data_IF_502189792539
#
_entry.id   IF_502189792539
#
_cell.length_a   1.000
_cell.length_b   1.000
_cell.length_c   1.000
_cell.angle_alpha   90.00
_cell.angle_beta   90.00
_cell.angle_gamma   90.00
#
_symmetry.space_group_name_H-M   'P 1'
#
loop_
_entity.id
_entity.type
_entity.pdbx_description
1 polymer ?
#
# COMPACT_ATOMS: atom_id res chain seq x y z
N UNK A 1 5.81 1.35 11.61
CA UNK A 1 4.64 -0.05 11.06
C UNK A 1 3.32 0.36 10.70
N UNK A 2 3.02 -0.08 9.68
CA UNK A 2 1.30 0.11 9.16
C UNK A 2 0.11 0.20 9.85
N UNK A 3 -0.74 0.73 9.98
CA UNK A 3 -2.19 0.54 10.12
C UNK A 3 -2.11 -0.77 9.45
N UNK A 4 -3.00 -1.72 10.21
CA UNK A 4 -3.86 -2.79 9.40
C UNK A 4 -5.57 -2.42 9.59
N UNK A 5 -5.69 -2.95 8.71
CA UNK A 5 -7.54 -2.81 9.09
C UNK A 5 -8.34 -3.93 7.71
N UNK A 6 -8.71 -5.27 8.24
CA UNK A 6 -9.32 -5.72 7.64
C UNK A 6 -10.77 -5.34 7.23
N UNK A 7 -11.47 -4.83 5.79
CA UNK A 7 -12.50 -4.57 5.28
C UNK A 7 -13.43 -5.72 5.09
N UNK A 8 -15.42 -5.87 5.08
CA UNK A 8 -16.13 -7.05 4.93
C UNK A 8 -15.88 -7.29 3.89
N UNK A 9 -15.13 -6.73 2.71
CA UNK A 9 -15.43 -7.58 1.92
C UNK A 9 -13.90 -8.67 1.53
N UNK A 10 -13.07 -9.08 2.57
CA UNK A 10 -12.00 -9.66 2.26
C UNK A 10 -10.83 -8.59 1.71
N UNK A 11 -10.90 -7.31 1.53
CA UNK A 11 -9.69 -7.05 1.32
C UNK A 11 -8.84 -5.94 2.82
N UNK A 12 -7.53 -6.77 2.60
CA UNK A 12 -6.68 -6.18 3.74
C UNK A 12 -6.59 -4.89 3.15
N UNK A 13 -6.48 -3.68 4.12
CA UNK A 13 -6.16 -2.18 3.99
C UNK A 13 -4.77 -2.03 5.42
N UNK A 14 -3.34 -1.89 4.34
CA UNK A 14 -2.20 -1.87 4.99
C UNK A 14 -1.81 -0.19 4.74
N UNK A 15 -1.61 0.56 5.99
CA UNK A 15 -1.20 2.37 5.81
C UNK A 15 -0.40 2.77 6.41
N UNK A 16 0.83 3.01 5.97
CA UNK A 16 1.93 3.92 6.58
C UNK A 16 1.64 5.67 6.62
N UNK A 17 1.66 6.17 7.75
CA UNK A 17 1.69 7.53 7.39
C UNK A 17 3.31 8.08 7.98
N UNK A 18 3.69 9.05 7.68
CA UNK A 18 4.65 9.56 7.99
C UNK A 18 4.56 11.04 8.76
N UNK A 19 3.51 11.51 8.17
CA UNK A 19 3.11 12.73 8.15
C UNK A 19 1.91 12.78 8.33
N UNK A 20 0.90 14.02 8.82
CA UNK A 20 -0.47 14.44 8.20
C UNK A 20 -0.40 14.39 6.54
N UNK A 21 0.24 14.75 6.13
CA UNK A 21 0.49 15.25 4.63
C UNK A 21 1.41 13.85 4.08
N UNK A 22 1.86 13.29 4.18
CA UNK A 22 2.48 12.17 3.87
C UNK A 22 2.07 10.72 4.11
N UNK A 23 1.53 9.70 3.04
CA UNK A 23 1.03 8.51 3.60
C UNK A 23 1.10 7.89 2.63
N UNK A 24 0.79 6.46 2.80
CA UNK A 24 1.15 5.24 1.72
C UNK A 24 0.20 4.23 1.92
N UNK A 25 -0.67 3.99 1.21
CA UNK A 25 -1.83 3.09 1.14
C UNK A 25 -1.76 2.00 0.36
N UNK A 26 -1.67 0.70 0.81
CA UNK A 26 -2.10 -0.82 0.05
C UNK A 26 -3.05 -1.03 0.06
N UNK A 27 -4.33 -1.83 -0.58
CA UNK A 27 -4.95 -3.01 -0.24
C UNK A 27 -4.96 -3.76 -1.30
N UNK A 28 -4.90 -4.88 -0.55
CA UNK A 28 -5.21 -6.47 -1.56
C UNK A 28 -6.53 -6.93 -0.94
N UNK A 29 -6.94 -7.63 -2.19
CA UNK A 29 -8.59 -8.08 -2.55
C UNK A 29 -8.25 -9.36 -2.33
N UNK A 30 -9.26 -10.13 -1.57
CA UNK A 30 -9.32 -11.74 -1.71
C UNK A 30 -8.98 -12.38 -3.24
N UNK A 31 -9.00 -11.79 -4.44
CA UNK A 31 -8.46 -12.15 -5.66
C UNK A 31 -7.03 -11.86 -6.57
N UNK A 32 -6.56 -11.79 -5.05
CA UNK A 32 -4.61 -11.25 -4.74
C UNK A 32 -4.77 -9.73 -6.14
N UNK A 33 -5.65 -9.07 -5.84
CA UNK A 33 -5.70 -7.35 -6.81
C UNK A 33 -4.94 -6.65 -5.76
N UNK A 34 -4.15 -5.68 -6.01
CA UNK A 34 -3.44 -5.20 -5.74
C UNK A 34 -3.60 -3.41 -6.06
N UNK A 35 -4.68 -2.55 -4.84
CA UNK A 35 -4.42 -1.12 -5.30
C UNK A 35 -3.43 -0.40 -4.16
N UNK A 36 -2.97 0.12 -4.88
CA UNK A 36 -2.03 1.41 -3.88
C UNK A 36 -2.03 2.57 -4.20
N UNK A 37 -1.62 3.73 -3.27
CA UNK A 37 -1.70 5.42 -3.63
C UNK A 37 -0.47 5.68 -2.16
N UNK A 38 0.01 6.63 -2.76
CA UNK A 38 0.74 7.09 -2.04
C UNK A 38 0.89 9.03 -2.10
N UNK A 39 1.22 9.26 -1.11
CA UNK A 39 1.14 10.87 -1.28
C UNK A 39 2.53 11.20 -0.17
N UNK A 40 3.25 12.33 -0.30
CA UNK A 40 4.60 12.40 -0.14
C UNK A 40 4.60 13.83 0.70
N UNK A 41 3.29 14.99 0.56
CA UNK A 41 3.12 16.17 0.75
C UNK A 41 3.55 17.46 0.16
N UNK A 42 4.27 16.84 -1.38
CA UNK A 42 3.68 17.49 -2.44
C UNK A 42 3.66 16.98 -3.69
N UNK A 43 3.46 15.43 -3.82
CA UNK A 43 3.39 14.56 -5.08
C UNK A 43 2.73 13.41 -4.49
N UNK A 44 2.20 12.88 -5.44
CA UNK A 44 1.26 12.03 -5.03
C UNK A 44 0.85 10.83 -6.66
N UNK A 45 0.71 9.91 -6.12
CA UNK A 45 0.84 8.61 -7.30
C UNK A 45 -0.15 7.41 -6.75
N UNK A 46 -0.89 6.75 -7.77
CA UNK A 46 -1.41 5.31 -7.14
C UNK A 46 -1.30 4.89 -8.72
N UNK A 47 -1.65 3.26 -8.27
CA UNK A 47 -1.62 1.94 -9.01
C UNK A 47 -2.42 0.66 -8.98
N UNK A 48 -2.02 -0.10 -9.76
CA UNK A 48 -2.67 -1.41 -9.31
C UNK A 48 -1.72 -2.41 -10.13
N UNK A 49 -1.57 -3.63 -9.32
CA UNK A 49 -0.80 -4.52 -9.03
C UNK A 49 -1.76 -5.74 -8.77
N UNK A 50 -1.05 -7.31 -9.09
CA UNK A 50 -1.14 -7.81 -8.47
C UNK A 50 -0.17 -8.79 -7.50
N UNK A 51 -1.00 -9.79 -6.49
CA UNK A 51 0.11 -10.45 -5.53
C UNK A 51 0.25 -11.67 -6.71
N UNK A 52 1.18 -12.67 -6.11
CA UNK A 52 1.75 -13.54 -6.64
C UNK A 52 0.99 -14.72 -5.77
N UNK A 53 0.18 -14.65 -5.05
CA UNK A 53 -0.30 -15.60 -4.42
C UNK A 53 -0.12 -15.36 -2.99
N UNK A 54 1.39 -15.09 -3.13
CA UNK A 54 2.25 -15.12 -1.38
C UNK A 54 2.78 -13.52 -1.00
N UNK A 55 3.29 -13.38 -2.20
CA UNK A 55 4.46 -11.92 -2.02
C UNK A 55 3.62 -10.88 -2.88
N UNK A 56 4.27 -9.88 -2.20
CA UNK A 56 3.40 -8.23 -2.28
C UNK A 56 5.06 -8.20 -3.53
N UNK A 57 4.63 -7.56 -5.32
CA UNK A 57 5.85 -7.71 -6.03
C UNK A 57 7.00 -6.69 -5.15
N UNK A 58 7.91 -7.27 -5.75
CA UNK A 58 9.36 -6.60 -5.30
C UNK A 58 9.54 -5.04 -5.07
N UNK A 59 9.24 -4.38 -6.33
CA UNK A 59 9.30 -2.70 -6.89
C UNK A 59 8.36 -2.43 -5.74
N UNK A 60 7.13 -2.79 -5.25
CA UNK A 60 6.04 -2.52 -4.17
C UNK A 60 6.75 -2.34 -2.67
N UNK A 61 7.59 -3.75 -2.55
CA UNK A 61 8.28 -3.23 -1.26
C UNK A 61 9.13 -2.18 -1.47
N UNK A 62 9.92 -2.32 -2.70
CA UNK A 62 11.00 -1.29 -2.72
C UNK A 62 10.06 0.67 -2.35
N UNK A 63 9.40 1.13 -3.21
CA UNK A 63 8.23 2.06 -2.88
C UNK A 63 8.12 2.13 -1.24
N UNK A 64 7.36 1.12 -0.72
CA UNK A 64 7.09 1.05 0.47
C UNK A 64 8.73 1.33 1.71
N UNK A 65 9.68 0.76 1.12
CA UNK A 65 10.82 0.98 2.34
C UNK A 65 11.26 2.49 1.74
N UNK A 66 11.40 3.04 0.37
CA UNK A 66 12.16 4.07 0.35
C UNK A 66 11.13 5.06 0.63
N UNK A 67 9.33 4.98 0.89
CA UNK A 67 8.55 6.09 1.26
C UNK A 67 9.08 6.44 3.12
N UNK A 68 9.58 5.07 3.73
CA UNK A 68 9.65 5.33 5.17
C UNK A 68 11.01 5.63 5.69
N UNK A 69 12.00 5.99 4.62
CA UNK A 69 13.04 6.36 4.94
C UNK A 69 13.06 7.82 5.16
#
# INVERSE_FOLDING_TARGET
MPSLAPLPDGIVSLDWAKTETASFSVRISADGRIDYAWLDGIKSGSGKSTVDGVTLPKWLLGNIRDFLR
#
